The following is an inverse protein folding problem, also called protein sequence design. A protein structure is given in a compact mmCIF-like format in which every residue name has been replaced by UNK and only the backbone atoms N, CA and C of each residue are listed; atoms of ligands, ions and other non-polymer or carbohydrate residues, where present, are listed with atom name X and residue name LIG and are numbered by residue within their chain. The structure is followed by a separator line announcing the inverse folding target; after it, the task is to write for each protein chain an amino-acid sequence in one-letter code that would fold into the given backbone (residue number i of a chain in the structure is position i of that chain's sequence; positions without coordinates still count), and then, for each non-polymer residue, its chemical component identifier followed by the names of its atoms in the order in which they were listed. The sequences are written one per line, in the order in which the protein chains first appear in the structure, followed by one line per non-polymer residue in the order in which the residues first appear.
data_IF_984556190589
#
_entry.id   IF_984556190589
#
_cell.length_a   1.000
_cell.length_b   1.000
_cell.length_c   1.000
_cell.angle_alpha   90.00
_cell.angle_beta   90.00
_cell.angle_gamma   90.00
#
_symmetry.space_group_name_H-M   'P 1'
#
loop_
_entity.id
_entity.type
_entity.pdbx_description
1 polymer ?
#
# COMPACT_ATOMS: atom_id res chain seq x y z
N UNK A 1 -7.92 5.83 5.69
CA UNK A 1 -8.14 5.59 7.27
C UNK A 1 -6.68 5.67 8.27
N UNK A 2 -5.30 5.38 7.65
CA UNK A 2 -4.09 4.74 8.39
C UNK A 2 -3.66 6.31 8.60
N UNK A 3 -3.50 7.11 7.40
CA UNK A 3 -3.31 8.54 7.71
C UNK A 3 -4.35 9.57 8.58
N UNK A 4 -5.31 9.16 8.21
CA UNK A 4 -6.32 9.87 9.57
C UNK A 4 -5.94 9.69 10.62
N UNK A 5 -5.39 8.21 10.98
CA UNK A 5 -5.36 7.50 12.47
C UNK A 5 -4.05 8.32 13.22
N UNK A 6 -3.12 8.61 12.24
CA UNK A 6 -1.81 9.35 12.30
C UNK A 6 -1.65 10.55 12.42
N UNK A 7 -2.94 11.35 11.64
CA UNK A 7 -3.23 12.92 12.33
C UNK A 7 -2.40 13.33 10.90
N UNK A 8 -2.26 13.04 9.58
CA UNK A 8 -1.75 13.37 8.36
C UNK A 8 -2.81 13.52 7.45
N UNK A 9 -2.33 13.85 6.26
CA UNK A 9 -3.24 13.52 5.24
C UNK A 9 -2.04 12.60 4.18
N UNK A 10 -3.14 11.94 3.17
CA UNK A 10 -2.87 11.37 2.49
C UNK A 10 -1.45 11.76 1.68
N UNK A 11 -1.36 13.34 0.80
CA UNK A 11 -0.80 13.67 0.54
C UNK A 11 0.54 13.91 0.79
N UNK A 12 0.79 13.89 2.68
CA UNK A 12 2.25 13.91 3.20
C UNK A 12 2.80 12.25 2.93
N UNK A 13 2.27 11.55 2.74
CA UNK A 13 2.64 9.91 2.89
C UNK A 13 3.49 10.02 1.86
N UNK A 14 4.82 8.67 2.11
CA UNK A 14 4.91 8.52 0.93
C UNK A 14 5.58 7.06 1.28
N UNK A 15 5.11 6.27 -0.14
CA UNK A 15 5.28 4.86 -0.26
C UNK A 15 6.19 3.97 -1.32
N UNK A 16 6.74 3.24 -0.02
CA UNK A 16 7.23 2.40 -1.12
C UNK A 16 6.50 0.48 -1.03
N UNK A 17 6.31 -0.02 -1.95
CA UNK A 17 5.73 -1.22 -2.55
C UNK A 17 6.76 -2.02 -2.65
N UNK A 18 6.83 -3.17 -1.70
CA UNK A 18 7.43 -4.54 -1.99
C UNK A 18 6.54 -5.19 -3.11
N UNK A 19 6.62 -5.17 -4.52
CA UNK A 19 6.40 -5.99 -5.64
C UNK A 19 6.03 -4.58 -6.41
N UNK A 20 5.93 -4.80 -7.39
CA UNK A 20 5.98 -4.08 -8.96
C UNK A 20 4.80 -4.63 -10.15
N UNK A 21 3.91 -5.76 -9.19
CA UNK A 21 3.39 -6.10 -10.42
C UNK A 21 2.02 -5.49 -10.60
N UNK A 22 0.38 -6.13 -11.09
CA UNK A 22 -0.75 -5.30 -10.86
C UNK A 22 -1.36 -5.09 -9.94
N UNK A 23 -1.39 -5.91 -8.83
CA UNK A 23 -1.83 -5.62 -7.25
C UNK A 23 -0.97 -4.21 -7.00
N UNK A 24 0.43 -4.05 -7.13
CA UNK A 24 0.99 -2.78 -6.59
C UNK A 24 0.68 -1.58 -7.84
N UNK A 25 0.20 -2.22 -8.97
CA UNK A 25 -0.01 -1.02 -9.42
C UNK A 25 -1.45 -0.49 -9.47
N UNK A 26 -2.71 -1.45 -9.37
CA UNK A 26 -3.78 -0.68 -9.21
C UNK A 26 -3.85 0.31 -7.78
N UNK A 27 -3.20 -0.21 -6.43
CA UNK A 27 -2.93 0.72 -5.36
C UNK A 27 -2.45 1.51 -5.75
N UNK A 28 -1.24 1.72 -5.88
CA UNK A 28 -0.71 2.67 -6.72
C UNK A 28 -1.24 3.72 -7.79
N UNK A 29 -2.27 3.55 -8.24
CA UNK A 29 -2.97 4.41 -9.22
C UNK A 29 -4.12 5.04 -8.35
N UNK A 30 -4.65 4.20 -8.06
CA UNK A 30 -5.73 4.90 -6.72
C UNK A 30 -5.42 5.78 -5.77
N UNK A 31 -3.85 5.28 -5.21
CA UNK A 31 -3.39 6.39 -3.96
C UNK A 31 -2.95 7.88 -4.95
N UNK A 32 -2.50 7.72 -6.03
CA UNK A 32 -2.37 8.94 -7.28
C UNK A 32 -3.35 9.38 -7.54
N UNK A 33 -4.47 8.94 -7.52
CA UNK A 33 -6.04 9.43 -7.65
C UNK A 33 -6.56 10.40 -6.49
N UNK A 34 -6.32 9.90 -5.47
CA UNK A 34 -6.72 9.98 -3.71
C UNK A 34 -5.78 11.54 -3.28
N UNK A 35 -4.73 11.65 -3.88
CA UNK A 35 -3.62 12.57 -3.52
C UNK A 35 -4.04 13.72 -4.06
N UNK A 36 -4.57 13.60 -5.57
CA UNK A 36 -4.73 14.60 -6.41
C UNK A 36 -5.94 15.22 -5.69
N UNK A 37 -6.85 14.62 -5.37
CA UNK A 37 -8.52 15.07 -4.62
C UNK A 37 -7.65 15.49 -3.42
N UNK A 38 -6.64 15.50 -2.42
CA UNK A 38 -6.21 16.16 -1.25
C UNK A 38 -5.39 17.52 -1.87
N UNK A 39 -5.58 17.71 -3.46
CA UNK A 39 -4.97 18.82 -3.89
C UNK A 39 -3.21 18.89 -4.66
N UNK A 40 -2.72 17.72 -4.62
CA UNK A 40 -1.86 17.40 -4.89
C UNK A 40 -1.59 17.12 -7.13
N UNK A 41 -0.81 17.81 -8.08
CA UNK A 41 -0.25 17.47 -9.58
C UNK A 41 -0.68 15.94 -9.67
N UNK A 42 -0.70 15.28 -10.81
CA UNK A 42 -0.81 14.20 -10.62
C UNK A 42 1.40 13.60 -10.62
N UNK A 43 1.91 14.58 -10.95
CA UNK A 43 3.29 14.54 -10.99
C UNK A 43 4.14 14.46 -9.46
N UNK A 44 3.26 15.49 -8.53
CA UNK A 44 3.68 15.16 -6.78
C UNK A 44 3.31 13.85 -6.41
N UNK A 45 2.03 13.52 -6.97
CA UNK A 45 1.55 12.28 -6.34
C UNK A 45 2.70 10.80 -7.11
N UNK A 46 3.00 10.73 -8.27
CA UNK A 46 3.61 9.58 -8.25
C UNK A 46 4.68 10.08 -7.65
N UNK A 47 5.58 11.03 -7.55
CA UNK A 47 6.81 11.57 -6.53
C UNK A 47 6.59 10.61 -5.31
N UNK A 48 5.14 10.30 -4.76
CA UNK A 48 5.36 10.14 -3.45
C UNK A 48 5.41 8.49 -3.08
N UNK A 49 5.53 7.64 -4.45
CA UNK A 49 4.91 6.24 -4.83
C UNK A 49 6.53 5.89 -5.66
N UNK A 50 7.01 4.88 -4.91
CA UNK A 50 8.09 4.09 -5.24
C UNK A 50 7.76 2.47 -5.03
N UNK A 51 8.33 1.74 -5.94
CA UNK A 51 8.46 0.33 -6.11
C UNK A 51 9.56 -0.32 -6.83
N UNK A 52 9.28 -1.44 -5.66
CA UNK A 52 10.73 -2.46 -5.46
C UNK A 52 10.14 -3.95 -5.70
N UNK A 53 10.84 -4.65 -6.72
CA UNK A 53 10.68 -5.71 -7.29
C UNK A 53 11.84 -6.91 -7.25
N UNK A 54 11.80 -7.94 -8.02
CA UNK A 54 12.86 -9.19 -7.95
C UNK A 54 14.40 -8.28 -8.15
N UNK A 55 14.19 -7.05 -8.84
CA UNK A 55 15.57 -6.61 -9.54
C UNK A 55 16.19 -5.17 -9.10
N UNK A 56 15.41 -4.77 -7.93
CA UNK A 56 15.13 -3.95 -7.31
C UNK A 56 14.64 -3.31 -6.86
N UNK A 57 15.22 -1.92 -6.66
CA UNK A 57 13.96 -0.60 -6.79
C UNK A 57 13.81 -0.24 -8.23
N UNK A 58 12.92 -0.03 -8.48
CA UNK A 58 12.26 0.67 -9.58
C UNK A 58 12.66 2.09 -10.09
N UNK A 59 13.80 2.00 -10.42
CA UNK A 59 14.69 3.56 -11.36
C UNK A 59 14.65 3.92 -12.63
N UNK A 60 14.57 5.11 -12.92
CA UNK A 60 14.51 5.66 -14.90
C UNK A 60 15.78 5.22 -15.51
N UNK A 61 16.75 4.42 -14.82
CA UNK A 61 18.08 4.13 -15.46
C UNK A 61 17.68 2.25 -16.03
N UNK A 62 16.86 1.59 -15.61
CA UNK A 62 16.73 0.70 -16.18
C UNK A 62 16.28 0.15 -17.49
N UNK A 63 16.58 -0.93 -17.86
CA UNK A 63 15.93 -1.66 -18.74
C UNK A 63 14.97 -2.28 -19.26
N UNK A 64 14.01 -2.39 -19.44
CA UNK A 64 13.17 -3.30 -19.64
C UNK A 64 11.71 -3.21 -18.74
N UNK A 65 11.46 -1.89 -19.11
CA UNK A 65 10.39 -1.86 -17.66
C UNK A 65 8.87 -1.50 -18.65
N UNK A 66 8.00 -2.70 -17.85
CA UNK A 66 6.48 -2.35 -18.49
C UNK A 66 6.10 -0.82 -18.14
N UNK A 67 5.23 -0.69 -18.77
CA UNK A 67 4.48 0.91 -18.86
C UNK A 67 3.98 0.94 -17.16
N UNK A 68 3.58 0.19 -16.25
CA UNK A 68 3.56 0.43 -15.10
C UNK A 68 4.66 0.81 -14.00
N UNK A 69 5.67 -0.24 -14.48
CA UNK A 69 6.86 0.26 -13.67
C UNK A 69 7.80 2.23 -14.19
N UNK A 70 7.42 1.82 -15.74
CA UNK A 70 7.73 2.90 -16.40
C UNK A 70 7.38 4.75 -15.60
N UNK A 71 6.21 4.17 -15.25
CA UNK A 71 5.60 5.23 -14.54
C UNK A 71 5.86 5.79 -13.01
N UNK A 72 5.96 4.79 -12.60
CA UNK A 72 6.49 4.98 -10.97
C UNK A 72 7.81 4.76 -11.13
N UNK A 73 8.38 4.75 -12.42
CA UNK A 73 10.19 5.18 -12.12
C UNK A 73 11.01 6.51 -11.75
N UNK A 74 11.99 6.20 -10.63
CA UNK A 74 12.61 7.70 -10.52
C UNK A 74 14.06 7.48 -10.62
N UNK A 75 14.18 8.93 -10.87
CA UNK A 75 15.91 9.21 -11.10
C UNK A 75 16.57 8.98 -9.33
N UNK A 76 17.01 7.56 -9.21
CA UNK A 76 17.57 7.07 -7.76
C UNK A 76 18.99 6.42 -7.96
N UNK A 77 19.72 6.37 -7.13
CA UNK A 77 20.91 5.37 -7.30
C UNK A 77 20.04 3.91 -6.90
N UNK A 78 20.27 2.63 -7.86
CA UNK A 78 19.69 1.70 -7.79
C UNK A 78 20.35 1.00 -6.64
N UNK A 79 19.04 0.39 -6.03
CA UNK A 79 18.96 -0.32 -4.95
C UNK A 79 18.43 -1.72 -5.04
N UNK A 80 19.68 -2.87 -4.37
CA UNK A 80 19.43 -4.33 -4.73
C UNK A 80 18.78 -4.99 -3.72
N UNK A 81 18.29 -4.21 -2.26
CA UNK A 81 17.96 -4.73 -1.21
C UNK A 81 16.87 -3.94 -0.34
N UNK A 82 15.30 -4.24 -0.08
CA UNK A 82 14.30 -3.36 0.10
C UNK A 82 14.60 -2.63 1.68
N UNK A 83 16.14 -3.27 2.08
CA UNK A 83 16.12 -2.38 3.41
C UNK A 83 17.43 -0.91 3.20
N UNK A 84 17.57 -1.19 2.04
CA UNK A 84 18.66 0.02 1.43
C UNK A 84 17.49 0.87 0.65
N UNK A 85 16.03 0.68 -0.11
CA UNK A 85 15.31 1.27 -0.45
C UNK A 85 14.94 1.94 0.39
N UNK A 86 14.78 1.27 1.77
CA UNK A 86 14.06 2.45 2.69
C UNK A 86 15.25 3.33 3.16
N UNK A 87 16.34 2.99 2.91
CA UNK A 87 17.29 4.35 3.43
C UNK A 87 17.32 5.46 2.84
N UNK A 88 17.04 5.10 1.50
CA UNK A 88 17.17 6.02 0.12
C UNK A 88 15.94 6.31 -0.11
N UNK A 89 14.58 6.09 0.28
CA UNK A 89 13.47 6.58 -0.33
C UNK A 89 12.48 7.42 0.97
N UNK A 90 13.11 7.22 2.09
CA UNK A 90 12.92 7.50 3.37
C UNK A 90 11.07 7.35 3.14
N UNK A 91 10.68 5.96 3.04
CA UNK A 91 8.82 6.02 3.07
C UNK A 91 8.32 6.18 4.22
N UNK A 92 7.14 6.95 4.33
CA UNK A 92 5.91 7.02 5.65
C UNK A 92 5.44 5.64 5.75
N UNK A 93 5.25 4.74 4.54
CA UNK A 93 4.42 3.16 4.55
C UNK A 93 5.17 2.76 3.85
N UNK A 94 5.28 1.25 4.06
CA UNK A 94 5.74 -0.03 2.94
C UNK A 94 4.53 -0.85 2.69
N UNK A 95 4.43 -0.98 1.64
CA UNK A 95 2.89 -1.89 1.38
C UNK A 95 3.91 -3.35 0.76
N UNK A 96 3.51 -4.59 1.50
CA UNK A 96 3.76 -5.67 0.63
C UNK A 96 2.74 -6.57 0.05
N UNK A 97 2.51 -6.66 -1.34
CA UNK A 97 2.45 -7.21 -2.21
C UNK A 97 3.05 -8.57 -3.33
N UNK A 98 3.87 -8.60 -2.81
CA UNK A 98 4.74 -9.92 -3.61
C UNK A 98 4.71 -11.33 -3.17
N UNK A 99 3.93 -11.30 -2.07
CA UNK A 99 3.93 -13.02 -1.68
C UNK A 99 5.25 -13.32 -0.98
N UNK A 100 5.90 -12.55 -0.58
CA UNK A 100 7.58 -13.39 0.02
C UNK A 100 6.99 -13.04 1.34
N UNK A 101 7.13 -14.36 1.95
CA UNK A 101 6.72 -14.44 3.49
C UNK A 101 7.99 -13.87 4.64
N UNK A 102 8.17 -12.90 5.19
CA UNK A 102 8.79 -12.68 6.15
C UNK A 102 10.04 -11.42 5.50
N UNK A 103 10.03 -10.90 4.35
CA UNK A 103 10.82 -9.79 3.96
C UNK A 103 10.37 -8.35 4.44
N UNK A 104 9.29 -8.20 5.74
CA UNK A 104 9.22 -7.21 6.25
C UNK A 104 10.10 -7.95 7.38
N UNK A 105 11.38 -8.20 7.72
CA UNK A 105 12.20 -8.63 8.66
C UNK A 105 12.48 -7.73 9.81
N UNK A 106 12.93 -7.97 11.03
CA UNK A 106 13.65 -7.34 12.11
C UNK A 106 14.47 -5.76 11.45
N UNK A 107 14.62 -5.78 10.94
CA UNK A 107 15.65 -4.77 10.04
C UNK A 107 14.91 -3.95 9.65
N UNK A 108 13.96 -4.29 8.36
CA UNK A 108 13.22 -3.44 7.84
C UNK A 108 12.22 -2.87 8.93
N UNK A 109 11.51 -3.14 9.54
CA UNK A 109 10.46 -2.73 10.62
C UNK A 109 11.14 -1.89 11.27
N UNK A 110 12.34 -2.16 12.15
CA UNK A 110 13.07 -1.68 12.79
C UNK A 110 13.35 0.18 12.42
N UNK A 111 14.28 -0.26 10.87
CA UNK A 111 14.61 0.87 9.74
C UNK A 111 13.12 2.15 10.09
N UNK A 112 12.05 1.39 9.83
CA UNK A 112 10.95 2.19 9.47
C UNK A 112 10.45 2.76 10.57
N UNK A 113 10.72 2.00 11.67
CA UNK A 113 10.58 3.14 13.05
C UNK A 113 11.83 4.14 13.49
N UNK A 114 12.46 3.81 13.25
CA UNK A 114 13.76 4.95 13.30
C UNK A 114 13.56 6.40 12.41
N UNK A 115 12.97 5.89 11.23
CA UNK A 115 13.18 7.29 10.45
C UNK A 115 11.16 7.69 10.45
N UNK A 116 10.45 7.20 10.99
CA UNK A 116 9.25 7.48 11.57
C UNK A 116 8.48 7.62 12.67
N UNK A 117 8.09 8.57 13.26
CA UNK A 117 7.09 8.39 14.58
C UNK A 117 6.48 7.37 14.79
N UNK A 118 5.42 7.27 13.42
CA UNK A 118 4.31 6.11 13.48
C UNK A 118 4.10 5.46 12.11
N UNK A 119 4.80 4.69 11.67
CA UNK A 119 5.39 4.36 10.72
C UNK A 119 4.23 3.62 9.85
N UNK A 120 3.65 3.50 8.61
CA UNK A 120 2.44 2.58 8.06
C UNK A 120 3.26 1.46 7.81
N UNK A 121 2.18 0.23 8.22
CA UNK A 121 3.24 -1.19 7.22
C UNK A 121 1.89 -2.38 7.17
N UNK A 122 2.00 -2.18 5.60
CA UNK A 122 0.57 -3.20 5.18
C UNK A 122 1.21 -4.65 4.66
N UNK A 123 1.01 -5.71 5.36
CA UNK A 123 1.31 -6.59 4.71
C UNK A 123 0.09 -7.17 4.12
N UNK A 124 0.16 -7.23 2.62
CA UNK A 124 -1.15 -7.53 2.08
C UNK A 124 -1.24 -9.17 1.51
N UNK A 125 -0.08 -9.90 1.28
CA UNK A 125 0.04 -10.86 1.16
C UNK A 125 -0.67 -11.60 1.56
N UNK A 126 -1.18 -12.42 0.77
CA UNK A 126 -2.22 -13.66 1.32
C UNK A 126 -1.93 -14.67 0.82
N UNK A 127 -2.44 -16.27 1.52
CA UNK A 127 -2.63 -16.56 2.79
C UNK A 127 -1.60 -15.89 3.82
N UNK A 128 -1.79 -16.23 5.43
CA UNK A 128 -0.96 -15.66 6.24
C UNK A 128 0.40 -16.44 6.26
N UNK A 129 0.53 -17.75 5.71
CA UNK A 129 1.90 -18.37 5.69
C UNK A 129 2.88 -17.62 4.10
N UNK A 130 1.92 -16.36 3.90
CA UNK A 130 2.75 -15.58 2.58
C UNK A 130 2.75 -14.02 3.16
N UNK A 131 2.53 -13.68 4.20
CA UNK A 131 2.34 -12.13 5.10
C UNK A 131 3.93 -12.34 4.73
N UNK A 132 4.11 -10.71 4.79
CA UNK A 132 5.72 -10.36 4.54
C UNK A 132 6.20 -10.41 6.52
N UNK A 133 5.24 -10.05 7.11
CA UNK A 133 5.34 -10.25 8.65
C UNK A 133 4.42 -10.75 8.74
N UNK A 134 4.05 -11.08 10.46
CA UNK A 134 2.82 -11.34 11.12
C UNK A 134 2.89 -9.81 12.03
N UNK A 135 1.59 -9.64 12.55
CA UNK A 135 1.13 -8.67 13.56
C UNK A 135 2.47 -8.73 14.75
N UNK A 136 2.98 -9.73 15.38
CA UNK A 136 3.21 -9.50 16.42
C UNK A 136 4.86 -8.83 16.29
N UNK A 137 5.72 -9.47 15.23
CA UNK A 137 6.81 -8.72 14.45
C UNK A 137 6.81 -7.44 14.20
N UNK A 138 5.62 -6.91 13.80
CA UNK A 138 5.50 -5.82 13.23
C UNK A 138 5.29 -4.67 14.45
N UNK A 139 4.28 -5.30 15.76
CA UNK A 139 4.72 -4.40 16.57
C UNK A 139 5.71 -4.27 17.55
N UNK A 140 6.23 -5.95 17.73
CA UNK A 140 7.40 -5.87 18.84
C UNK A 140 8.53 -5.22 17.98
N UNK A 141 9.07 -4.91 16.85
CA UNK A 141 10.05 -4.03 16.19
C UNK A 141 9.74 -2.65 15.90
N UNK A 142 8.86 -2.09 16.39
CA UNK A 142 8.64 -1.00 16.13
C UNK A 142 8.26 -0.43 17.09
N UNK A 143 8.01 -1.12 18.33
CA UNK A 143 7.85 -0.96 19.90
C UNK A 143 5.96 -0.52 20.38
N UNK A 144 5.15 -0.76 19.42
CA UNK A 144 4.12 -1.18 19.36
C UNK A 144 3.91 0.62 18.38
N UNK A 145 4.49 1.49 17.95
CA UNK A 145 4.37 2.83 17.00
C UNK A 145 3.92 2.48 15.48
N UNK A 146 3.97 1.17 15.02
CA UNK A 146 3.34 0.85 13.75
C UNK A 146 1.69 1.16 13.95
N UNK A 147 1.51 1.56 12.56
CA UNK A 147 -0.20 1.17 11.80
C UNK A 147 -0.04 0.18 11.19
N UNK A 148 -0.12 -1.12 11.75
CA UNK A 148 -0.39 -2.23 10.93
C UNK A 148 -1.75 -2.49 10.51
N UNK A 149 -1.93 -3.15 9.08
CA UNK A 149 -2.94 -3.74 8.53
C UNK A 149 -2.16 -4.65 7.71
N UNK A 150 -3.32 -6.12 7.72
CA UNK A 150 -2.65 -7.43 6.65
C UNK A 150 -4.02 -7.69 6.16
N UNK A 151 -3.27 -8.67 5.08
CA UNK A 151 -4.32 -9.14 4.05
C UNK A 151 -5.06 -10.39 4.64
N UNK A 152 -4.36 -11.12 5.39
CA UNK A 152 -5.00 -12.09 6.61
C UNK A 152 -5.22 -12.03 7.67
N UNK A 153 -6.20 -12.01 8.42
CA UNK A 153 -6.71 -11.82 9.95
C UNK A 153 -5.48 -12.53 10.90
N UNK A 154 -4.93 -11.69 11.49
CA UNK A 154 -3.84 -12.27 12.93
C UNK A 154 -4.69 -11.81 14.20
N UNK A 155 -4.20 -12.98 14.72
CA UNK A 155 -4.55 -12.74 16.42
C UNK A 155 -4.40 -11.57 16.95
N UNK A 156 -4.62 -11.15 18.34
CA UNK A 156 -4.38 -9.59 19.20
C UNK A 156 -3.00 -9.99 19.80
N UNK A 157 -2.49 -8.53 20.17
CA UNK A 157 -0.85 -9.33 20.17
C UNK A 157 -0.55 -7.94 21.62
N UNK A 158 -0.26 -8.75 22.52
CA UNK A 158 -0.12 -8.04 23.75
C UNK A 158 1.76 -7.71 24.15
N UNK A 159 2.18 -6.34 24.18
CA UNK A 159 3.26 -5.98 23.91
C UNK A 159 3.59 -4.82 24.91
N UNK A 160 3.93 -4.76 26.60
CA UNK A 160 4.55 -4.23 27.03
C UNK A 160 2.94 -3.53 27.86
N UNK A 161 2.22 -4.88 27.93
CA UNK A 161 1.25 -4.08 29.14
C UNK A 161 0.12 -3.63 28.53
N UNK A 162 -0.20 -3.72 26.76
CA UNK A 162 -0.85 -2.72 25.86
C UNK A 162 -1.40 -4.08 25.15
N UNK A 163 -2.77 -3.75 24.59
CA UNK A 163 -3.23 -4.89 23.54
C UNK A 163 -3.37 -4.33 22.48
N UNK A 164 -2.91 -4.99 21.48
CA UNK A 164 -2.93 -4.66 19.95
C UNK A 164 -3.90 -5.23 19.01
N UNK A 165 -4.70 -4.64 18.37
CA UNK A 165 -5.58 -5.34 17.66
C UNK A 165 -5.16 -5.20 16.32
N UNK A 166 -4.75 -6.18 15.38
CA UNK A 166 -4.58 -5.89 14.07
C UNK A 166 -5.74 -5.76 13.11
N UNK A 167 -5.68 -4.65 11.92
CA UNK A 167 -6.53 -4.79 11.32
C UNK A 167 -6.53 -5.23 10.31
N UNK A 168 -7.35 -5.65 9.56
CA UNK A 168 -7.60 -6.65 8.07
C UNK A 168 -7.91 -5.93 7.15
N UNK A 169 -7.49 -5.96 5.97
CA UNK A 169 -7.14 -4.66 4.64
C UNK A 169 -7.25 -5.86 3.50
N UNK A 170 -8.56 -6.45 3.06
CA UNK A 170 -9.08 -7.55 2.24
C UNK A 170 -9.96 -6.53 1.30
N UNK A 171 -9.64 -7.32 0.00
CA UNK A 171 -10.23 -6.99 -1.38
C UNK A 171 -12.09 -7.11 -1.29
N UNK A 172 -12.02 -8.15 -0.15
CA UNK A 172 -13.59 -8.48 0.07
C UNK A 172 -14.92 -7.57 0.05
N UNK A 173 -13.93 -6.04 1.61
CA UNK A 173 -14.63 -5.55 1.93
C UNK A 173 -15.38 -4.45 0.70
N UNK A 174 -14.85 -4.39 -0.48
CA UNK A 174 -15.25 -3.37 -1.41
C UNK A 174 -16.37 -3.91 -2.70
N UNK A 175 -16.19 -5.53 -2.75
CA UNK A 175 -17.29 -6.11 -3.11
C UNK A 175 -18.59 -5.31 -2.94
N UNK A 176 -19.30 -5.54 -1.75
CA UNK A 176 -20.70 -5.25 -1.12
C UNK A 176 -20.40 -3.34 -2.35
N UNK A 177 -19.92 -2.62 -2.11
CA UNK A 177 -19.75 -1.35 -2.75
C UNK A 177 -19.87 -1.44 -4.38
N UNK A 178 -18.62 -2.42 -4.99
CA UNK A 178 -19.12 -2.42 -6.42
C UNK A 178 -20.17 -2.97 -6.73
N UNK A 179 -20.77 -4.40 -6.32
CA UNK A 179 -21.73 -4.97 -6.70
C UNK A 179 -23.34 -4.01 -6.48
N UNK A 180 -23.33 -3.39 -5.79
CA UNK A 180 -24.32 -2.04 -5.56
C UNK A 180 -24.28 -1.17 -6.76
N UNK A 181 -22.97 -0.41 -7.09
CA UNK A 181 -23.09 0.66 -8.21
C UNK A 181 -23.21 -0.11 -9.11
N UNK A 182 -22.89 -1.09 -9.30
CA UNK A 182 -22.91 -2.27 -10.74
C UNK A 182 -24.45 -1.70 -10.87
N UNK A 183 -24.84 -2.48 -9.76
CA UNK A 183 -26.32 -2.55 -9.78
C UNK A 183 -27.49 -1.40 -10.45
N UNK A 184 -26.56 -0.37 -9.27
CA UNK A 184 -27.26 0.91 -9.79
C UNK A 184 -27.32 1.46 -11.55
N UNK A 185 -25.82 1.29 -12.14
CA UNK A 185 -25.57 1.70 -12.78
C UNK A 185 -26.43 0.91 -14.18
N UNK A 186 -26.90 -0.55 -13.79
CA UNK A 186 -27.52 -0.94 -14.69
C UNK A 186 -29.21 -0.67 -14.91
N UNK A 187 -29.31 -0.78 -13.72
CA UNK A 187 -30.82 0.06 -13.49
C UNK A 187 -30.55 1.09 -14.48
N UNK A 188 -30.10 2.58 -14.12
CA UNK A 188 -29.84 3.81 -14.66
C UNK A 188 -30.19 3.98 -16.51
N UNK A 189 -29.34 2.95 -17.06
CA UNK A 189 -29.28 2.84 -18.40
C UNK A 189 -30.87 1.92 -18.98
N UNK A 190 -31.50 1.02 -18.22
CA UNK A 190 -32.43 0.36 -18.91
C UNK A 190 -33.51 1.53 -18.55
N UNK A 191 -33.51 2.45 -17.22
CA UNK A 191 -34.33 3.56 -17.28
C UNK A 191 -34.41 4.64 -18.21
N UNK A 192 -32.74 4.98 -19.45
CA UNK A 192 -32.84 5.74 -20.42
C UNK A 192 -33.10 5.11 -21.55
N UNK A 193 -33.26 3.39 -21.86
CA UNK A 193 -33.79 3.02 -22.45
C UNK A 193 -35.19 2.63 -22.76
N UNK A 194 -35.86 2.94 -21.70
CA UNK A 194 -37.29 3.17 -21.46
C UNK A 194 -37.68 4.49 -22.21
N UNK A 195 -36.76 6.00 -21.09
CA UNK A 195 -37.02 7.17 -21.96
C UNK A 195 -37.22 7.06 -23.45
N UNK A 196 -36.18 6.67 -24.01
CA UNK A 196 -35.64 6.52 -25.68
C UNK A 196 -36.87 6.02 -26.16
N UNK A 197 -37.79 5.40 -25.64
CA UNK A 197 -38.86 4.25 -26.54
C UNK A 197 -40.30 4.62 -26.49
N UNK A 198 -40.34 5.49 -25.40
CA UNK A 198 -41.55 6.14 -25.01
C UNK A 198 -42.12 7.93 -25.04
N UNK A 199 -41.01 8.65 -25.39
CA UNK A 199 -41.13 9.89 -25.64
C UNK A 199 -39.95 10.05 -27.02
#
# INVERSE_FOLDING_TARGET
AAARAKGSSLAEEKFLFLGAGEAAGGIADLLVEAMMKEGLTQEEAINRIFLFDSHGLVTKDREGLTPLKQKFAHELEPQSTFLDAIGEVKPTAIVGCAAQAGSFNAYVLSAMARINERPIIFALSNPTSRSECTAREAYTYTEGKCLFASGSPFPQVELNGKTFIPRQSNNSYVFPGIGLGLAFWLQSRHLGLFRKVYF
#
